data_IF_898478975623
#
_entry.id   IF_898478975623
#
_cell.length_a   1.000
_cell.length_b   1.000
_cell.length_c   1.000
_cell.angle_alpha   90.00
_cell.angle_beta   90.00
_cell.angle_gamma   90.00
#
_symmetry.space_group_name_H-M   'P 1'
#
loop_
_entity.id
_entity.type
_entity.pdbx_description
1 polymer ?
#
# COMPACT_ATOMS: atom_id res chain seq x y z
N UNK A 1 -20.62 13.94 7.73
CA UNK A 1 -20.44 12.55 8.17
C UNK A 1 -19.15 11.97 7.54
N UNK A 2 -18.73 12.63 6.55
CA UNK A 2 -17.44 11.78 5.95
C UNK A 2 -16.22 12.46 6.59
N UNK A 3 -16.18 13.10 7.55
CA UNK A 3 -14.73 13.20 8.16
C UNK A 3 -14.29 12.04 9.14
N UNK A 4 -15.03 11.63 9.99
CA UNK A 4 -14.84 10.14 10.39
C UNK A 4 -14.35 9.13 9.62
N UNK A 5 -15.13 8.73 8.42
CA UNK A 5 -14.68 8.07 7.42
C UNK A 5 -13.61 7.80 6.54
N UNK A 6 -13.17 8.93 6.34
CA UNK A 6 -11.62 9.74 5.59
C UNK A 6 -10.42 9.35 6.92
N UNK A 7 -11.01 10.27 8.17
CA UNK A 7 -9.88 9.81 9.28
C UNK A 7 -9.48 8.14 9.32
N UNK A 8 -10.77 7.58 9.18
CA UNK A 8 -10.67 6.50 9.62
C UNK A 8 -10.04 5.54 8.38
N UNK A 9 -9.89 5.91 6.92
CA UNK A 9 -9.24 5.38 5.74
C UNK A 9 -8.04 5.77 6.23
N UNK A 10 -7.39 6.71 6.53
CA UNK A 10 -6.00 7.70 6.89
C UNK A 10 -5.83 6.65 7.55
N UNK A 11 -6.18 6.31 9.13
CA UNK A 11 -5.65 5.50 9.93
C UNK A 11 -5.34 4.22 9.67
N UNK A 12 -6.27 3.76 8.55
CA UNK A 12 -6.06 2.43 8.37
C UNK A 12 -4.65 2.30 6.96
N UNK A 13 -4.39 3.13 6.39
CA UNK A 13 -3.98 3.14 5.21
C UNK A 13 -2.11 3.27 6.25
N UNK A 14 -2.01 4.41 6.47
CA UNK A 14 -0.77 4.61 7.00
C UNK A 14 -0.21 3.66 8.92
N UNK A 15 -1.40 3.10 9.05
CA UNK A 15 -1.34 2.27 10.15
C UNK A 15 -0.88 0.88 9.87
N UNK A 16 -1.82 0.30 8.48
CA UNK A 16 -1.32 -1.12 8.55
C UNK A 16 0.18 -1.24 7.93
N UNK A 17 0.70 -0.69 7.52
CA UNK A 17 2.04 -0.46 7.42
C UNK A 17 3.19 -0.37 8.05
N UNK A 18 2.88 0.86 9.35
CA UNK A 18 3.26 0.96 10.82
C UNK A 18 3.34 -0.60 11.29
N UNK A 19 1.78 -1.39 11.42
CA UNK A 19 2.04 -2.36 12.32
C UNK A 19 2.71 -3.24 11.61
N UNK A 20 2.83 -3.42 9.79
CA UNK A 20 3.41 -4.82 9.14
C UNK A 20 4.81 -4.19 9.48
N UNK A 21 5.39 -3.22 9.60
CA UNK A 21 6.45 -3.34 10.48
C UNK A 21 7.14 -3.60 11.66
N UNK A 22 6.03 -3.04 12.40
CA UNK A 22 5.88 -3.66 13.93
C UNK A 22 6.59 -5.06 14.34
N UNK A 23 5.75 -5.93 13.51
CA UNK A 23 5.01 -6.94 13.07
C UNK A 23 6.49 -8.18 12.88
N UNK A 24 7.95 -7.15 11.82
CA UNK A 24 8.33 -7.30 11.05
C UNK A 24 9.34 -7.75 11.90
N UNK A 25 9.93 -6.48 12.99
CA UNK A 25 10.93 -6.27 14.08
C UNK A 25 10.43 -7.41 14.75
N UNK A 26 9.13 -7.67 15.64
CA UNK A 26 9.13 -8.70 16.89
C UNK A 26 8.73 -9.96 15.91
N UNK A 27 8.75 -10.34 14.69
CA UNK A 27 8.89 -11.74 14.28
C UNK A 27 9.31 -12.22 13.24
N UNK A 28 10.36 -12.40 13.45
CA UNK A 28 11.26 -12.57 12.35
C UNK A 28 11.11 -13.17 11.07
N UNK A 29 9.96 -14.56 11.36
CA UNK A 29 9.75 -15.77 10.53
C UNK A 29 8.62 -14.85 9.81
N UNK A 30 7.93 -14.00 10.14
CA UNK A 30 7.22 -12.80 9.81
C UNK A 30 7.59 -12.17 8.15
N UNK A 31 8.30 -11.71 8.89
CA UNK A 31 9.43 -10.91 7.87
C UNK A 31 9.01 -11.15 6.15
N UNK A 32 8.94 -13.07 6.39
CA UNK A 32 8.71 -13.68 5.01
C UNK A 32 7.34 -12.85 3.92
N UNK A 33 6.19 -12.64 4.70
CA UNK A 33 5.02 -12.84 4.24
C UNK A 33 4.73 -11.05 4.46
N UNK A 34 5.75 -10.02 5.48
CA UNK A 34 5.77 -8.66 5.35
C UNK A 34 5.87 -8.08 4.45
N UNK A 35 7.45 -8.65 3.80
CA UNK A 35 8.11 -7.81 2.80
C UNK A 35 7.74 -7.65 1.34
N UNK A 36 7.08 -8.88 1.03
CA UNK A 36 6.09 -8.95 -0.25
C UNK A 36 4.73 -7.75 0.10
N UNK A 37 3.99 -7.67 1.04
CA UNK A 37 2.64 -6.82 1.42
C UNK A 37 3.15 -5.14 1.44
N UNK A 38 4.34 -4.77 2.21
CA UNK A 38 4.93 -3.84 1.91
C UNK A 38 5.41 -3.03 0.57
N UNK A 39 6.47 -4.42 -0.21
CA UNK A 39 6.58 -3.80 -1.52
C UNK A 39 5.31 -4.11 -2.40
N UNK A 40 4.48 -4.53 -2.59
CA UNK A 40 3.06 -4.27 -3.17
C UNK A 40 2.39 -3.08 -2.38
N UNK A 41 2.45 -2.79 -1.90
CA UNK A 41 1.96 -1.06 -1.13
C UNK A 41 2.84 0.26 -1.91
N UNK A 42 4.28 -0.11 -1.62
CA UNK A 42 5.00 0.91 -1.76
C UNK A 42 4.78 2.06 -3.08
N UNK A 43 4.42 1.22 -4.20
CA UNK A 43 4.06 2.24 -5.13
C UNK A 43 2.96 3.34 -4.84
N UNK A 44 2.04 2.82 -3.87
CA UNK A 44 0.49 3.44 -3.81
C UNK A 44 0.79 4.62 -2.74
N UNK A 45 1.82 4.23 -1.83
CA UNK A 45 2.46 5.16 -0.78
C UNK A 45 3.42 5.89 -1.50
N UNK A 46 3.90 5.51 -2.43
CA UNK A 46 5.17 6.79 -3.25
C UNK A 46 3.73 7.81 -4.07
N UNK A 47 2.84 7.09 -4.64
CA UNK A 47 2.20 7.87 -5.43
C UNK A 47 1.62 9.27 -4.88
N UNK A 48 0.83 8.70 -3.08
CA UNK A 48 0.53 9.72 -2.38
C UNK A 48 2.09 10.61 -1.38
N UNK A 49 2.90 10.00 -1.07
CA UNK A 49 4.28 11.30 -0.84
C UNK A 49 4.37 12.25 -2.20
N UNK A 50 4.36 12.27 -3.35
CA UNK A 50 4.51 13.07 -4.66
C UNK A 50 3.25 13.95 -4.82
N UNK A 51 1.72 13.08 -4.52
CA UNK A 51 0.66 14.03 -4.30
C UNK A 51 0.51 15.52 -3.46
N UNK A 52 0.86 14.43 -2.18
CA UNK A 52 1.07 15.05 -1.13
C UNK A 52 1.97 16.36 -1.22
N UNK A 53 3.19 16.25 -1.57
CA UNK A 53 4.60 16.78 -1.42
C UNK A 53 4.34 18.22 -2.77
N UNK A 54 3.61 17.39 -3.51
CA UNK A 54 2.72 18.35 -5.30
C UNK A 54 2.00 19.32 -4.56
N UNK A 55 1.06 18.81 -3.70
CA UNK A 55 0.24 19.97 -3.35
C UNK A 55 0.74 20.89 -2.12
N UNK A 56 1.19 20.50 -1.48
CA UNK A 56 2.41 21.09 -0.20
C UNK A 56 2.80 22.47 -1.03
N UNK A 57 3.20 21.86 -2.02
CA UNK A 57 4.07 22.73 -2.94
C UNK A 57 3.50 23.96 -3.66
N UNK A 58 2.56 23.78 -4.23
CA UNK A 58 1.67 24.14 -5.17
C UNK A 58 0.52 25.08 -4.60
N UNK A 59 0.24 25.33 -3.38
CA UNK A 59 -0.31 26.01 -2.49
C UNK A 59 -2.07 26.02 -3.17
N UNK A 60 -2.49 25.02 -3.78
CA UNK A 60 -3.42 25.39 -4.36
C UNK A 60 -4.89 25.01 -3.23
N UNK A 61 -5.46 26.33 -3.23
CA UNK A 61 -6.68 26.49 -2.29
C UNK A 61 -7.35 25.33 -2.36
N UNK A 62 -7.77 24.07 -3.14
CA UNK A 62 -8.49 23.34 -2.93
C UNK A 62 -7.76 21.92 -2.21
N UNK A 63 -8.50 21.88 -1.33
CA UNK A 63 -8.58 20.48 -0.31
C UNK A 63 -9.02 19.34 -0.96
N UNK A 64 -9.57 19.10 -1.88
CA UNK A 64 -10.34 18.54 -2.74
C UNK A 64 -9.81 17.48 -3.43
N UNK A 65 -8.36 17.62 -4.05
CA UNK A 65 -7.55 16.93 -4.90
C UNK A 65 -7.17 15.51 -3.81
N UNK A 66 -5.99 16.04 -3.16
CA UNK A 66 -5.76 14.72 -1.93
C UNK A 66 -6.86 14.29 -1.84
N UNK A 67 -7.86 14.64 -1.28
CA UNK A 67 -8.30 13.81 -0.45
C UNK A 67 -9.36 13.12 -1.73
N UNK A 68 -9.79 13.31 -2.62
CA UNK A 68 -10.06 12.74 -3.72
C UNK A 68 -9.48 11.77 -3.91
N UNK A 69 -8.30 11.91 -4.09
CA UNK A 69 -7.25 10.38 -4.50
C UNK A 69 -7.51 9.66 -3.62
N UNK A 70 -6.90 10.19 -2.14
CA UNK A 70 -6.78 9.10 -1.05
C UNK A 70 -8.44 8.66 -0.78
N UNK A 71 -9.33 9.39 -1.45
CA UNK A 71 -10.71 8.40 -0.80
C UNK A 71 -11.07 7.59 -1.91
N UNK A 72 -10.43 7.70 -2.95
CA UNK A 72 -10.45 6.94 -4.29
C UNK A 72 -9.75 5.74 -4.22
N UNK A 73 -8.20 5.65 -3.80
CA UNK A 73 -7.51 5.18 -3.71
C UNK A 73 -7.39 3.70 -2.32
N UNK A 74 -8.33 4.03 -1.59
CA UNK A 74 -8.33 3.09 -0.43
C UNK A 74 -8.78 1.65 -0.83
N UNK A 75 -9.96 1.47 -2.02
CA UNK A 75 -10.02 0.50 -2.62
C UNK A 75 -9.15 -0.69 -3.35
N UNK A 76 -8.24 0.20 -4.08
CA UNK A 76 -7.05 0.07 -5.01
C UNK A 76 -6.09 -0.70 -3.69
N UNK A 77 -5.85 0.28 -2.76
CA UNK A 77 -4.98 0.32 -1.44
C UNK A 77 -5.42 -1.35 -0.43
N UNK A 78 -6.72 -1.19 -0.59
CA UNK A 78 -7.29 -2.81 -0.07
C UNK A 78 -6.98 -4.13 -0.91
N UNK A 79 -7.48 -3.87 -1.68
CA UNK A 79 -6.81 -4.86 -3.30
C UNK A 79 -5.10 -5.39 -3.58
N UNK A 80 -4.32 -4.19 -3.20
CA UNK A 80 -2.84 -4.01 -2.97
C UNK A 80 -2.00 -4.63 -1.81
N UNK A 81 -3.01 -4.93 -1.08
CA UNK A 81 -2.75 -5.30 0.78
C UNK A 81 -2.96 -7.17 0.28
N UNK A 82 -4.28 -7.06 0.26
CA UNK A 82 -4.47 -8.81 -0.29
C UNK A 82 -3.57 -9.30 -1.16
N UNK A 83 -3.43 -8.32 -2.30
CA UNK A 83 -2.42 -9.32 -3.29
C UNK A 83 -0.88 -9.21 -2.97
N UNK A 84 -0.47 -8.05 -1.98
CA UNK A 84 0.67 -8.59 -1.36
C UNK A 84 1.20 -9.32 -0.33
N UNK A 85 -0.42 -9.84 0.43
CA UNK A 85 -0.11 -11.25 1.32
C UNK A 85 -0.67 -11.91 0.71
N UNK A 86 -1.37 -12.57 -0.40
CA UNK A 86 -0.93 -13.22 -1.23
C UNK A 86 -0.10 -13.78 -2.16
N UNK A 87 0.83 -12.85 -2.42
CA UNK A 87 2.47 -12.84 -2.98
C UNK A 87 3.32 -13.60 -1.86
N UNK A 88 3.29 -13.12 -0.59
CA UNK A 88 3.82 -13.83 0.55
C UNK A 88 3.69 -14.82 1.11
N UNK A 89 2.43 -15.68 1.06
CA UNK A 89 1.98 -16.46 1.17
C UNK A 89 2.71 -17.56 -0.09
N UNK A 90 2.10 -17.33 -1.33
CA UNK A 90 2.78 -18.26 -2.00
C UNK A 90 3.96 -18.04 -2.94
N UNK A 91 5.17 -17.00 -2.50
CA UNK A 91 6.05 -16.93 -3.07
C UNK A 91 7.23 -17.94 -2.70
N UNK A 92 7.90 -18.29 -3.48
CA UNK A 92 8.83 -19.42 -2.52
C UNK A 92 9.97 -18.78 -1.54
N UNK A 93 9.81 -20.02 -0.50
CA UNK A 93 10.59 -19.58 0.88
C UNK A 93 12.04 -19.04 0.80
N UNK A 94 12.43 -20.26 -0.09
CA UNK A 94 14.14 -19.92 -0.78
C UNK A 94 14.73 -18.78 -1.05
N UNK A 95 13.32 -17.66 -1.39
CA UNK A 95 13.58 -16.44 -2.01
C UNK A 95 14.42 -15.67 -1.06
N UNK A 96 15.09 -14.87 -1.03
CA UNK A 96 15.70 -13.87 0.24
C UNK A 96 14.52 -12.79 -0.07
N UNK A 97 14.59 -11.85 1.34
CA UNK A 97 13.57 -10.90 1.21
C UNK A 97 13.60 -9.79 0.68
N UNK A 98 14.81 -9.28 -0.09
CA UNK A 98 14.96 -8.04 -0.88
C UNK A 98 14.24 -8.50 -2.11
N UNK A 99 14.08 -9.85 -2.82
CA UNK A 99 13.43 -10.21 -4.12
C UNK A 99 11.89 -10.59 -3.83
N UNK A 100 11.68 -11.02 -2.41
CA UNK A 100 10.09 -10.80 -2.54
C UNK A 100 9.66 -9.37 -2.40
N UNK A 101 10.22 -8.50 -2.19
CA UNK A 101 9.73 -7.42 -1.91
C UNK A 101 10.19 -6.69 -3.47
N UNK A 102 10.71 -6.97 -3.95
CA UNK A 102 10.90 -6.69 -5.76
C UNK A 102 9.83 -7.11 -6.41
N UNK A 103 10.31 -8.20 -6.36
CA UNK A 103 8.78 -8.97 -7.27
C UNK A 103 7.26 -8.48 -6.71
N UNK A 104 6.72 -8.36 -5.42
CA UNK A 104 5.47 -8.00 -4.93
C UNK A 104 5.77 -6.41 -5.57
N UNK A 105 6.99 -5.50 -5.43
CA UNK A 105 6.34 -4.35 -5.81
C UNK A 105 6.40 -3.56 -7.74
N UNK A 106 6.60 -4.90 -8.81
CA UNK A 106 5.96 -4.99 -9.62
C UNK A 106 5.03 -5.43 -10.26
N UNK A 107 4.76 -6.90 -9.28
CA UNK A 107 3.35 -7.32 -9.56
C UNK A 107 2.41 -6.79 -8.85
N UNK A 108 2.49 -5.97 -7.74
CA UNK A 108 1.32 -5.54 -7.26
C UNK A 108 0.64 -4.96 -7.84
N UNK A 109 1.41 -3.91 -8.69
CA UNK A 109 0.28 -3.19 -8.94
C UNK A 109 -0.14 -3.66 -10.48
N UNK A 110 0.42 -4.84 -11.12
CA UNK A 110 0.10 -5.87 -12.16
C UNK A 110 -1.03 -6.14 -11.84
N UNK A 111 -1.11 -6.86 -10.82
CA UNK A 111 -2.36 -7.93 -10.10
C UNK A 111 -3.55 -6.91 -9.83
N UNK A 112 -3.43 -5.91 -8.88
CA UNK A 112 -4.22 -4.76 -8.89
C UNK A 112 -5.29 -4.40 -10.03
N UNK A 113 -4.01 -3.53 -11.03
CA UNK A 113 -4.53 -2.91 -12.52
C UNK A 113 -5.32 -4.00 -13.10
N UNK A 114 -5.38 -5.94 -13.47
CA UNK A 114 -5.41 -6.46 -13.47
C UNK A 114 -7.43 -7.16 -12.98
N UNK A 115 -7.03 -7.03 -11.60
CA UNK A 115 -8.51 -7.01 -11.13
C UNK A 115 -9.35 -5.70 -11.47
N UNK A 116 -9.22 -4.84 -10.88
CA UNK A 116 -9.59 -3.89 -11.22
C UNK A 116 -9.96 -3.56 -12.83
N UNK A 117 -9.25 -4.28 -14.02
CA UNK A 117 -9.95 -4.30 -15.24
C UNK A 117 -11.57 -5.54 -15.76
N UNK A 118 -10.98 -6.21 -14.48
CA UNK A 118 -12.05 -7.64 -14.72
C UNK A 118 -13.16 -7.49 -13.77
N UNK A 119 -13.38 -6.23 -12.66
CA UNK A 119 -14.61 -5.93 -11.78
C UNK A 119 -14.95 -5.10 -12.98
#
# INVERSE_FOLDING_TARGET
>A
MDNYLTSGAIVIEFGLPAALIYVATKKPNARKIVAPVVGALTPLLLFYIVGGVSHALRQEEEPSMFMAVFVMSFFPYCVMAVAGAALGIFLPKNLRLKWRYVVAFFLGPAVGLGLVAVS
#
